data_IF_605564539329
#
_entry.id   IF_605564539329
#
_cell.length_a   1.000
_cell.length_b   1.000
_cell.length_c   1.000
_cell.angle_alpha   90.00
_cell.angle_beta   90.00
_cell.angle_gamma   90.00
#
_symmetry.space_group_name_H-M   'P 1'
#
loop_
_entity.id
_entity.type
_entity.pdbx_description
1 polymer ?
#
# COMPACT_ATOMS: atom_id res chain seq x y z
N UNK A 1 13.29 8.38 -44.72
CA UNK A 1 12.48 7.22 -44.30
C UNK A 1 13.52 6.80 -43.39
N UNK A 2 13.43 6.99 -42.06
CA UNK A 2 14.30 6.25 -40.56
C UNK A 2 14.16 7.30 -39.39
N UNK A 3 12.87 8.18 -39.59
CA UNK A 3 12.18 8.77 -38.20
C UNK A 3 11.47 8.46 -36.94
N UNK A 4 11.69 6.85 -37.16
CA UNK A 4 10.49 6.03 -35.94
C UNK A 4 11.31 5.35 -34.69
N UNK A 5 12.75 5.61 -34.60
CA UNK A 5 13.34 4.92 -33.68
C UNK A 5 14.23 6.02 -33.23
N UNK A 6 14.65 7.06 -33.46
CA UNK A 6 15.49 8.19 -32.66
C UNK A 6 15.41 7.79 -31.43
N UNK A 7 16.18 7.14 -31.03
CA UNK A 7 16.24 6.91 -29.38
C UNK A 7 16.45 8.74 -28.56
N UNK A 8 15.29 8.79 -27.66
CA UNK A 8 15.14 10.21 -27.11
C UNK A 8 16.83 10.05 -26.14
N UNK A 9 17.24 11.50 -26.24
CA UNK A 9 18.80 11.63 -25.61
C UNK A 9 18.52 11.05 -23.66
N UNK A 10 19.67 10.39 -23.64
CA UNK A 10 19.18 9.91 -22.45
C UNK A 10 19.44 11.50 -21.58
N UNK A 11 18.77 11.70 -20.75
CA UNK A 11 19.24 12.84 -19.59
C UNK A 11 20.76 12.84 -19.10
N UNK A 12 21.15 11.88 -19.45
CA UNK A 12 23.06 12.12 -19.14
C UNK A 12 23.57 12.21 -20.27
N UNK A 13 23.12 12.41 -21.85
CA UNK A 13 23.40 13.03 -22.91
C UNK A 13 23.39 14.29 -22.41
N UNK A 14 21.97 14.94 -21.81
CA UNK A 14 21.57 16.29 -22.01
C UNK A 14 22.42 17.16 -20.71
N UNK A 15 22.43 16.61 -19.74
CA UNK A 15 22.76 17.28 -18.26
C UNK A 15 24.31 17.09 -17.52
N UNK A 16 25.27 15.75 -18.51
CA UNK A 16 26.37 15.65 -18.15
C UNK A 16 26.65 14.43 -16.66
N UNK A 17 25.02 14.02 -16.15
CA UNK A 17 24.81 13.20 -15.07
C UNK A 17 24.54 12.18 -15.42
N UNK A 18 25.61 11.09 -14.52
CA UNK A 18 25.20 9.79 -15.05
C UNK A 18 23.90 9.11 -13.98
N UNK A 19 22.66 8.95 -14.37
CA UNK A 19 21.68 8.06 -14.36
C UNK A 19 21.95 6.95 -14.32
N UNK A 20 20.89 6.34 -13.27
CA UNK A 20 21.11 4.84 -13.01
C UNK A 20 19.64 4.76 -13.38
N UNK A 21 19.16 3.64 -14.59
CA UNK A 21 18.18 3.48 -15.03
C UNK A 21 17.67 2.09 -14.92
N UNK A 22 16.39 1.67 -13.77
CA UNK A 22 15.85 -0.02 -14.06
C UNK A 22 15.48 -0.24 -15.73
N UNK A 23 15.76 -1.59 -15.81
CA UNK A 23 15.04 -2.06 -17.01
C UNK A 23 13.87 -2.04 -16.36
N UNK A 24 12.92 -2.87 -17.81
CA UNK A 24 11.28 -2.80 -17.49
C UNK A 24 10.64 -3.76 -16.63
N UNK A 25 11.82 -5.04 -16.79
CA UNK A 25 11.66 -6.57 -16.25
C UNK A 25 11.38 -5.85 -14.61
N UNK A 26 12.39 -5.25 -14.32
CA UNK A 26 13.01 -5.44 -12.69
C UNK A 26 11.95 -4.21 -12.31
N UNK A 27 11.10 -3.39 -12.97
CA UNK A 27 10.36 -2.29 -12.45
C UNK A 27 9.09 -3.42 -12.04
N UNK A 28 8.87 -4.18 -13.15
CA UNK A 28 7.64 -5.08 -12.64
C UNK A 28 7.78 -6.15 -11.62
N UNK A 29 8.74 -6.76 -11.55
CA UNK A 29 9.24 -7.27 -10.46
C UNK A 29 9.26 -6.68 -9.47
N UNK A 30 9.78 -5.41 -9.39
CA UNK A 30 9.45 -4.76 -7.84
C UNK A 30 8.27 -4.14 -7.72
N UNK A 31 7.35 -3.90 -8.36
CA UNK A 31 5.43 -3.79 -8.41
C UNK A 31 4.87 -5.02 -8.08
N UNK A 32 5.68 -6.34 -8.20
CA UNK A 32 4.97 -7.39 -7.30
C UNK A 32 4.84 -7.57 -5.91
N UNK A 33 5.62 -6.48 -5.00
CA UNK A 33 5.37 -6.21 -3.56
C UNK A 33 4.07 -5.90 -3.76
N UNK A 34 3.22 -5.54 -4.11
CA UNK A 34 1.70 -5.10 -4.00
C UNK A 34 1.18 -6.44 -3.76
N UNK A 35 1.35 -7.51 -4.17
CA UNK A 35 1.02 -8.68 -4.04
C UNK A 35 1.09 -8.57 -2.49
N UNK A 36 2.06 -9.28 -1.58
CA UNK A 36 1.93 -8.82 0.04
C UNK A 36 0.87 -7.93 0.54
N UNK A 37 1.40 -6.07 0.60
CA UNK A 37 0.66 -5.18 0.87
C UNK A 37 -0.63 -5.59 0.66
N UNK A 38 -1.51 -5.80 -0.57
CA UNK A 38 -2.75 -5.45 -0.69
C UNK A 38 -3.13 -6.47 -0.42
N UNK A 39 -3.05 -7.88 -0.33
CA UNK A 39 -4.16 -9.14 -0.22
C UNK A 39 -3.91 -9.18 1.07
N UNK A 40 -2.88 -8.76 2.12
CA UNK A 40 -2.86 -9.03 3.73
C UNK A 40 -3.85 -7.60 3.91
N UNK A 41 -3.58 -6.39 3.02
CA UNK A 41 -4.55 -5.33 3.53
C UNK A 41 -6.44 -5.80 3.40
N UNK A 42 -6.22 -6.29 2.41
CA UNK A 42 -7.72 -7.40 2.43
C UNK A 42 -8.25 -8.16 3.14
N UNK A 43 -7.37 -8.88 4.15
CA UNK A 43 -7.21 -10.24 5.19
C UNK A 43 -8.09 -9.17 6.64
N UNK A 44 -6.87 -8.71 6.62
CA UNK A 44 -7.13 -7.63 7.96
C UNK A 44 -8.67 -6.94 8.10
N UNK A 45 -8.90 -5.97 6.74
CA UNK A 45 -10.21 -5.81 6.61
C UNK A 45 -11.45 -6.94 7.45
N UNK A 46 -10.94 -7.80 7.32
CA UNK A 46 -11.64 -8.94 7.76
C UNK A 46 -11.08 -9.26 9.34
N UNK A 47 -10.40 -8.72 9.76
CA UNK A 47 -10.09 -8.96 11.33
C UNK A 47 -10.71 -8.73 12.53
N UNK A 48 -11.77 -7.44 12.48
CA UNK A 48 -12.88 -7.16 13.32
C UNK A 48 -13.80 -8.72 13.20
N UNK A 49 -13.97 -9.39 12.08
CA UNK A 49 -14.77 -10.36 11.78
C UNK A 49 -14.10 -11.52 12.84
N UNK A 50 -12.84 -11.74 12.56
CA UNK A 50 -11.89 -12.89 13.02
C UNK A 50 -12.10 -12.62 14.59
N UNK A 51 -12.09 -11.40 15.36
CA UNK A 51 -12.16 -11.37 16.52
C UNK A 51 -13.30 -11.89 17.09
N UNK A 52 -13.98 -11.39 15.94
CA UNK A 52 -15.74 -11.15 17.20
C UNK A 52 -15.67 -13.10 17.42
N UNK A 53 -15.35 -13.66 16.21
CA UNK A 53 -15.93 -15.43 15.81
C UNK A 53 -14.98 -16.04 16.48
N UNK A 54 -13.64 -15.91 16.40
CA UNK A 54 -12.57 -16.60 16.63
C UNK A 54 -11.94 -16.69 17.93
N UNK A 55 -12.52 -15.67 19.02
CA UNK A 55 -11.52 -14.74 20.00
C UNK A 55 -12.30 -14.19 21.06
N UNK A 56 -13.79 -14.13 20.91
CA UNK A 56 -14.75 -14.09 21.58
C UNK A 56 -14.87 -12.36 21.79
N UNK A 57 -14.45 -11.90 20.86
CA UNK A 57 -14.19 -9.79 21.00
C UNK A 57 -15.15 -9.35 20.53
N UNK A 58 -15.99 -8.97 21.46
CA UNK A 58 -16.63 -7.49 21.12
C UNK A 58 -16.67 -6.74 20.22
N UNK A 59 -17.58 -6.32 19.20
CA UNK A 59 -17.37 -5.64 18.51
C UNK A 59 -16.85 -4.21 18.69
N UNK A 60 -17.30 -3.78 19.90
CA UNK A 60 -16.97 -2.15 20.32
C UNK A 60 -15.65 -2.34 20.85
N UNK A 61 -15.14 -3.36 21.55
CA UNK A 61 -13.65 -3.88 22.61
C UNK A 61 -13.22 -3.76 20.51
N UNK A 62 -13.26 -4.15 19.75
CA UNK A 62 -12.09 -4.56 18.43
C UNK A 62 -12.40 -3.02 17.95
N UNK A 63 -13.31 -2.31 18.02
CA UNK A 63 -12.44 -0.61 17.26
C UNK A 63 -12.06 -0.66 18.25
N UNK A 64 -11.66 -0.08 19.72
CA UNK A 64 -10.58 0.76 20.99
C UNK A 64 -9.48 -0.14 20.63
N UNK A 65 -9.07 -1.37 20.59
CA UNK A 65 -7.85 -2.08 19.76
C UNK A 65 -7.19 -1.81 18.66
N UNK A 66 -7.86 -1.85 17.82
CA UNK A 66 -7.67 -1.04 15.89
C UNK A 66 -7.25 0.34 16.47
N UNK A 67 -7.80 0.88 17.37
CA UNK A 67 -7.84 2.62 17.28
C UNK A 67 -6.29 2.74 18.69
N UNK A 68 -5.96 1.86 18.98
CA UNK A 68 -5.41 1.74 20.12
C UNK A 68 -3.53 1.20 19.36
N UNK A 69 -3.72 0.45 18.19
CA UNK A 69 -2.54 -0.10 17.85
C UNK A 69 -1.86 1.00 16.59
N UNK A 70 -3.16 2.16 15.94
CA UNK A 70 -2.47 2.83 14.95
C UNK A 70 -1.88 3.83 16.09
N UNK A 71 -1.82 4.38 17.44
CA UNK A 71 -1.22 4.95 18.81
C UNK A 71 -0.16 3.96 18.34
N UNK A 72 0.28 2.81 18.43
CA UNK A 72 1.32 1.84 18.15
C UNK A 72 2.29 1.91 17.59
N UNK A 73 1.22 1.97 15.90
CA UNK A 73 1.80 2.73 14.98
C UNK A 73 3.18 3.66 14.71
N UNK A 74 2.13 4.74 14.65
CA UNK A 74 3.22 5.63 15.01
C UNK A 74 4.45 5.79 16.58
N UNK A 75 4.27 5.21 16.84
CA UNK A 75 5.62 4.73 17.50
C UNK A 75 6.81 4.23 16.96
N UNK A 76 5.95 3.22 16.29
CA UNK A 76 7.07 1.34 16.00
C UNK A 76 7.60 2.58 14.38
N UNK A 77 6.77 3.20 13.61
CA UNK A 77 7.63 3.77 12.45
C UNK A 77 8.99 4.07 12.77
N UNK A 78 9.37 5.76 13.89
CA UNK A 78 10.27 6.16 14.48
C UNK A 78 11.24 4.80 14.50
N UNK A 79 11.52 3.94 15.63
CA UNK A 79 11.92 2.99 15.67
C UNK A 79 12.17 2.00 14.49
N UNK A 80 11.15 1.35 13.53
CA UNK A 80 11.66 0.75 12.29
C UNK A 80 12.80 1.71 11.60
N UNK A 81 11.88 2.91 11.37
CA UNK A 81 13.57 3.77 10.58
C UNK A 81 14.76 3.86 11.31
N UNK A 82 15.62 4.17 12.28
CA UNK A 82 16.39 3.41 13.32
C UNK A 82 16.82 1.74 13.17
N UNK A 83 16.15 0.86 12.97
CA UNK A 83 16.56 -0.13 12.49
C UNK A 83 16.98 -0.12 11.02
N UNK A 84 16.09 0.42 10.17
CA UNK A 84 16.20 0.72 8.65
C UNK A 84 17.53 1.37 8.13
N UNK A 85 17.96 1.66 9.05
CA UNK A 85 19.73 2.88 9.06
C UNK A 85 20.69 1.69 9.33
N UNK A 86 20.47 0.99 10.57
CA UNK A 86 21.32 0.10 11.18
C UNK A 86 21.77 -1.02 10.30
N UNK A 87 20.97 -1.52 9.67
CA UNK A 87 20.84 -2.95 9.12
C UNK A 87 21.76 -2.40 7.66
N UNK A 88 22.44 -3.54 8.00
CA UNK A 88 24.39 -3.29 6.72
C UNK A 88 24.46 -4.64 6.52
N UNK A 89 24.21 -5.62 5.81
CA UNK A 89 24.48 -7.04 5.31
C UNK A 89 24.97 -6.97 3.94
N UNK A 90 25.92 -7.86 3.97
CA UNK A 90 26.23 -8.78 2.53
C UNK A 90 25.32 -9.02 1.76
N UNK A 91 24.23 -9.85 1.93
CA UNK A 91 22.61 -9.81 1.19
C UNK A 91 21.96 -8.86 0.36
N UNK A 92 22.10 -7.40 1.00
CA UNK A 92 21.58 -5.98 0.74
C UNK A 92 20.77 -5.85 2.07
N UNK A 93 20.83 -4.43 2.01
CA UNK A 93 19.63 -4.10 3.26
C UNK A 93 18.10 -4.18 3.30
N UNK A 94 17.59 -3.72 1.84
CA UNK A 94 16.34 -3.96 1.07
C UNK A 94 15.97 -5.35 1.24
N UNK A 95 16.53 -6.43 0.87
CA UNK A 95 15.73 -7.46 0.56
C UNK A 95 15.98 -8.55 2.15
N UNK A 96 16.81 -7.90 3.07
CA UNK A 96 16.86 -8.45 4.33
C UNK A 96 15.47 -8.23 4.91
N UNK A 97 15.45 -6.85 5.02
CA UNK A 97 14.42 -6.32 5.62
C UNK A 97 13.27 -6.63 5.26
N UNK A 98 12.73 -6.83 3.93
CA UNK A 98 11.51 -7.35 2.30
C UNK A 98 11.28 -8.81 3.02
N UNK A 99 12.26 -9.69 3.61
CA UNK A 99 12.24 -10.65 3.91
C UNK A 99 11.67 -11.15 5.48
N UNK A 100 12.84 -10.44 6.04
CA UNK A 100 12.32 -10.35 7.40
C UNK A 100 10.81 -9.78 7.98
N UNK A 101 10.51 -8.64 7.21
CA UNK A 101 9.26 -8.14 7.62
C UNK A 101 8.09 -8.98 7.21
N UNK A 102 8.42 -9.78 5.91
CA UNK A 102 7.36 -10.93 5.37
C UNK A 102 7.46 -11.52 6.08
N UNK A 103 7.87 -12.65 7.27
CA UNK A 103 8.01 -13.07 7.91
C UNK A 103 7.58 -13.37 8.70
N UNK A 104 7.84 -12.05 9.43
CA UNK A 104 7.06 -11.66 11.08
C UNK A 104 5.58 -11.15 10.64
N UNK A 105 5.18 -10.90 9.65
CA UNK A 105 4.23 -10.32 9.12
C UNK A 105 2.75 -11.51 9.04
N UNK A 106 3.68 -12.52 8.20
CA UNK A 106 3.09 -13.93 7.42
C UNK A 106 3.10 -15.09 9.32
N UNK A 107 3.72 -14.92 9.79
CA UNK A 107 3.61 -15.66 11.19
C UNK A 107 2.82 -14.92 11.73
N UNK A 108 2.57 -13.68 12.33
CA UNK A 108 1.64 -12.92 12.86
C UNK A 108 -0.10 -13.31 12.57
N UNK A 109 0.07 -13.23 10.94
CA UNK A 109 -1.10 -13.75 10.62
C UNK A 109 -2.14 -15.00 10.60
N UNK A 110 -0.88 -15.83 10.42
CA UNK A 110 -1.12 -17.30 10.56
C UNK A 110 -1.77 -17.61 11.96
N UNK A 111 -0.90 -17.11 12.86
CA UNK A 111 -1.08 -17.25 14.47
C UNK A 111 -2.36 -16.83 14.35
N UNK A 112 -3.06 -15.73 14.22
CA UNK A 112 -4.01 -14.82 14.21
C UNK A 112 -5.18 -15.18 13.80
N UNK A 113 -5.25 -15.67 12.00
CA UNK A 113 -6.20 -16.34 11.59
C UNK A 113 -6.35 -17.93 11.70
N UNK A 114 -5.41 -18.81 12.43
CA UNK A 114 -5.54 -20.26 11.87
C UNK A 114 -5.17 -20.70 13.31
N UNK A 115 -4.19 -20.53 13.84
CA UNK A 115 -3.75 -21.51 14.69
C UNK A 115 -4.56 -21.16 16.21
N UNK A 116 -4.47 -20.12 16.84
CA UNK A 116 -4.82 -19.47 17.84
C UNK A 116 -6.53 -19.48 17.38
N UNK A 117 -7.14 -18.86 16.41
CA UNK A 117 -8.73 -18.49 16.19
C UNK A 117 -9.22 -19.78 17.04
N UNK A 118 -10.43 -19.42 17.46
CA UNK A 118 -11.53 -20.68 17.70
C UNK A 118 -10.85 -21.36 18.93
N UNK A 119 -9.77 -20.95 19.55
CA UNK A 119 -9.19 -21.67 21.19
C UNK A 119 -9.64 -20.95 22.09
N UNK A 120 -10.49 -20.32 22.65
CA UNK A 120 -10.62 -19.71 23.30
C UNK A 120 -9.35 -18.13 24.24
N UNK A 121 -8.30 -17.93 23.16
CA UNK A 121 -7.01 -17.22 23.72
C UNK A 121 -7.43 -15.89 24.33
N UNK A 122 -9.47 -15.01 23.58
CA UNK A 122 -9.77 -14.18 24.02
C UNK A 122 -8.88 -12.47 23.89
N UNK A 123 -9.11 -11.66 24.51
CA UNK A 123 -8.64 -9.94 23.66
C UNK A 123 -7.08 -9.97 23.36
N UNK A 124 -6.56 -10.77 24.94
CA UNK A 124 -5.54 -9.81 25.15
C UNK A 124 -4.41 -11.15 23.70
N UNK A 125 -4.82 -11.98 23.11
CA UNK A 125 -3.75 -12.97 22.63
C UNK A 125 -4.53 -12.19 21.10
N UNK A 126 -5.46 -12.02 20.70
CA UNK A 126 -5.54 -11.42 19.61
C UNK A 126 -5.07 -9.87 19.45
N UNK A 127 -4.76 -9.26 20.30
CA UNK A 127 -4.22 -7.60 20.77
C UNK A 127 -2.74 -7.93 20.26
N UNK A 128 -2.19 -8.76 21.18
CA UNK A 128 -0.60 -8.99 20.57
C UNK A 128 0.06 -9.28 19.43
N UNK A 129 -0.97 -10.68 18.83
CA UNK A 129 -1.04 -10.78 17.58
C UNK A 129 -1.04 -10.06 16.51
N UNK A 130 -2.35 -8.66 17.08
CA UNK A 130 -2.29 -8.02 16.38
C UNK A 130 -1.31 -6.60 16.05
N UNK A 131 -0.57 -6.40 17.10
CA UNK A 131 0.24 -5.54 17.47
C UNK A 131 1.74 -6.33 16.85
N UNK A 132 2.26 -7.66 16.98
CA UNK A 132 2.90 -8.22 16.01
C UNK A 132 3.31 -7.78 14.42
N UNK A 133 1.50 -8.61 13.89
CA UNK A 133 1.29 -8.03 12.49
C UNK A 133 1.79 -6.47 12.21
N UNK A 134 1.31 -5.43 13.43
CA UNK A 134 1.87 -4.13 13.07
C UNK A 134 3.53 -3.56 12.73
N UNK A 135 4.04 -4.47 13.55
CA UNK A 135 5.87 -4.48 13.23
C UNK A 135 6.00 -4.83 12.26
N UNK A 136 5.58 -5.97 11.82
CA UNK A 136 6.18 -6.52 10.30
C UNK A 136 5.67 -5.59 8.67
N UNK A 137 4.36 -5.33 9.01
CA UNK A 137 3.58 -4.81 8.32
C UNK A 137 4.29 -3.28 7.76
N UNK A 138 5.11 -2.48 9.35
CA UNK A 138 5.79 -1.06 9.62
C UNK A 138 7.49 -1.28 8.56
N UNK A 139 7.19 -2.90 8.95
CA UNK A 139 8.95 -2.76 8.13
C UNK A 139 9.19 -2.75 6.60
N UNK A 140 8.02 -3.59 6.41
CA UNK A 140 7.44 -4.00 5.04
C UNK A 140 6.84 -2.66 4.43
N UNK A 141 6.00 -1.63 4.99
CA UNK A 141 5.67 -0.43 4.24
C UNK A 141 6.66 0.47 4.16
N UNK A 142 8.16 0.21 5.30
CA UNK A 142 9.40 1.57 5.06
C UNK A 142 9.80 1.40 4.51
N UNK A 143 10.15 -0.35 4.16
CA UNK A 143 11.13 -1.01 3.20
C UNK A 143 10.62 -0.88 1.78
N UNK A 144 9.34 -0.89 1.39
CA UNK A 144 8.67 -0.74 0.29
C UNK A 144 8.43 0.86 -0.18
N UNK A 145 9.29 1.93 0.85
CA UNK A 145 8.96 3.36 -0.35
C UNK A 145 10.33 3.53 -0.14
N UNK A 146 11.37 2.14 -0.34
CA UNK A 146 12.75 3.21 -0.33
C UNK A 146 12.78 2.16 -1.96
N UNK A 147 11.76 1.94 -2.59
CA UNK A 147 11.54 0.66 -3.63
C UNK A 147 12.00 1.58 -4.93
N UNK A 148 11.24 2.55 -5.15
CA UNK A 148 11.29 3.62 -5.96
C UNK A 148 12.95 4.14 -6.85
N UNK A 149 13.28 5.06 -5.48
CA UNK A 149 14.28 5.66 -5.17
C UNK A 149 15.84 4.75 -5.77
N UNK A 150 15.51 3.30 -5.20
CA UNK A 150 16.68 2.52 -5.74
C UNK A 150 16.53 2.00 -6.56
N UNK A 151 15.55 2.01 -7.91
CA UNK A 151 15.44 1.13 -8.83
C UNK A 151 16.03 2.53 -9.33
N UNK A 152 15.49 3.67 -9.52
CA UNK A 152 15.91 4.71 -10.41
C UNK A 152 15.60 6.37 -10.10
N UNK A 153 17.22 6.90 -10.02
CA UNK A 153 17.45 8.19 -9.75
C UNK A 153 16.94 9.40 -10.89
N UNK A 154 16.74 8.92 -11.90
CA UNK A 154 16.28 9.28 -13.30
C UNK A 154 14.54 10.11 -13.34
N UNK A 155 14.99 11.16 -12.61
CA UNK A 155 13.20 11.67 -13.05
C UNK A 155 12.42 11.50 -14.31
N UNK A 156 12.93 10.60 -15.67
CA UNK A 156 12.19 10.22 -16.71
C UNK A 156 11.63 9.22 -16.84
N UNK A 157 12.09 8.14 -15.61
CA UNK A 157 11.71 6.96 -15.87
C UNK A 157 10.94 7.26 -14.29
N UNK A 158 11.45 7.51 -13.25
CA UNK A 158 10.11 7.71 -12.14
C UNK A 158 8.42 7.21 -12.38
N UNK A 159 7.82 8.54 -13.39
CA UNK A 159 6.75 8.41 -14.08
C UNK A 159 6.09 7.00 -14.04
N UNK A 160 7.05 5.88 -14.66
CA UNK A 160 7.17 4.49 -15.57
C UNK A 160 6.86 4.15 -14.01
N UNK A 161 7.50 3.85 -13.57
CA UNK A 161 7.22 3.35 -11.75
C UNK A 161 6.45 3.76 -10.84
N UNK A 162 5.89 4.66 -11.13
CA UNK A 162 4.72 5.01 -10.60
C UNK A 162 3.33 4.44 -11.32
N UNK A 163 3.46 4.14 -12.87
CA UNK A 163 2.40 3.47 -13.88
C UNK A 163 2.05 1.92 -13.38
N UNK A 164 3.44 1.33 -13.10
CA UNK A 164 3.61 0.25 -12.78
C UNK A 164 3.17 0.04 -11.42
N UNK A 165 3.30 0.67 -10.48
CA UNK A 165 3.14 0.44 -9.23
C UNK A 165 1.57 0.68 -8.74
N UNK A 166 0.84 2.07 -9.64
CA UNK A 166 -0.77 2.00 -10.39
C UNK A 166 -1.59 0.90 -10.53
N UNK A 167 -0.61 0.05 -11.90
CA UNK A 167 -1.34 -0.67 -12.52
C UNK A 167 -1.71 -2.30 -10.96
N UNK A 168 -0.80 -2.61 -10.52
CA UNK A 168 -1.03 -3.40 -9.56
C UNK A 168 -1.87 -3.06 -7.97
N UNK A 169 -1.75 -1.93 -7.69
CA UNK A 169 -2.01 -1.47 -6.75
C UNK A 169 -3.93 -1.65 -7.03
N UNK A 170 -4.67 -1.74 -8.25
CA UNK A 170 -5.72 -1.75 -8.75
C UNK A 170 -6.44 -3.17 -9.21
N UNK A 171 -5.52 -4.08 -10.06
CA UNK A 171 -5.17 -5.15 -10.48
C UNK A 171 -4.98 -6.51 -9.08
N UNK A 172 -4.35 -6.26 -8.12
CA UNK A 172 -4.43 -7.55 -7.34
C UNK A 172 -5.61 -7.09 -6.22
N UNK A 173 -5.61 -6.16 -6.01
CA UNK A 173 -7.03 -6.43 -4.96
C UNK A 173 -8.51 -6.94 -5.86
N UNK A 174 -8.56 -6.91 -6.72
CA UNK A 174 -9.72 -7.51 -7.64
C UNK A 174 -9.41 -8.41 -8.19
N UNK A 175 -8.20 -9.44 -8.36
CA UNK A 175 -8.22 -10.76 -8.57
C UNK A 175 -8.26 -11.10 -6.94
N UNK A 176 -7.58 -10.99 -6.27
CA UNK A 176 -7.59 -11.38 -5.21
C UNK A 176 -8.99 -11.16 -4.89
N UNK A 177 -9.87 -10.10 -4.34
CA UNK A 177 -10.92 -10.34 -4.37
C UNK A 177 -12.20 -11.40 -5.17
N UNK A 178 -11.92 -11.81 -6.50
CA UNK A 178 -12.45 -12.32 -6.64
C UNK A 178 -12.11 -13.97 -6.34
N UNK A 179 -10.83 -14.19 -6.53
CA UNK A 179 -10.24 -15.53 -6.04
C UNK A 179 -11.22 -15.85 -4.31
N UNK A 180 -11.53 -14.78 -3.12
CA UNK A 180 -12.09 -15.23 -2.05
C UNK A 180 -13.38 -15.27 -2.28
N UNK A 181 -14.02 -14.56 -3.06
CA UNK A 181 -15.78 -14.20 -2.90
C UNK A 181 -15.84 -15.38 -3.66
N UNK A 182 -15.56 -15.43 -5.14
CA UNK A 182 -15.69 -16.47 -6.18
C UNK A 182 -15.59 -17.57 -6.25
N UNK A 183 -14.06 -18.30 -5.27
CA UNK A 183 -13.65 -19.68 -5.66
C UNK A 183 -13.98 -19.85 -3.93
N UNK A 184 -13.00 -19.54 -3.26
CA UNK A 184 -12.99 -19.69 -2.03
C UNK A 184 -14.10 -19.49 -1.26
N UNK A 185 -14.99 -18.72 -1.08
CA UNK A 185 -16.14 -18.18 -0.35
C UNK A 185 -17.56 -19.74 -0.13
N UNK A 186 -17.34 -20.19 -2.11
CA UNK A 186 -18.55 -21.54 -1.82
C UNK A 186 -17.99 -22.27 -1.51
N UNK A 187 -16.51 -22.66 -1.63
CA UNK A 187 -15.84 -24.06 -1.26
C UNK A 187 -15.78 -24.25 0.45
N UNK A 188 -15.91 -23.26 0.84
CA UNK A 188 -16.08 -22.56 2.97
C UNK A 188 -17.95 -22.68 3.23
N UNK A 189 -18.54 -23.72 2.11
CA UNK A 189 -20.10 -23.43 2.30
C UNK A 189 -20.79 -22.20 1.99
N UNK A 190 -19.90 -21.49 1.65
CA UNK A 190 -21.37 -19.89 1.13
C UNK A 190 -21.12 -18.84 2.38
N UNK A 191 -20.37 -19.12 3.25
CA UNK A 191 -20.45 -18.10 4.34
C UNK A 191 -18.83 -17.98 5.05
N UNK A 192 -18.68 -16.83 6.02
CA UNK A 192 -17.56 -16.14 5.82
C UNK A 192 -17.41 -16.89 7.47
N UNK A 193 -16.78 -17.62 7.77
CA UNK A 193 -16.52 -18.90 8.81
C UNK A 193 -14.93 -18.81 9.14
N UNK A 194 -14.74 -19.53 10.12
CA UNK A 194 -13.54 -20.19 10.52
C UNK A 194 -12.47 -20.70 9.43
N UNK A 195 -13.03 -21.49 8.72
CA UNK A 195 -12.31 -22.10 7.80
C UNK A 195 -12.12 -21.86 6.52
N UNK A 196 -13.21 -20.65 6.15
CA UNK A 196 -12.53 -19.51 5.23
C UNK A 196 -11.53 -18.61 5.59
N UNK A 197 -11.44 -18.12 7.01
CA UNK A 197 -10.50 -17.41 7.27
C UNK A 197 -9.37 -18.00 7.27
N UNK A 198 -9.40 -19.33 8.19
CA UNK A 198 -8.07 -20.37 7.74
C UNK A 198 -7.24 -20.69 6.39
N UNK A 199 -8.20 -20.47 5.77
CA UNK A 199 -7.89 -20.93 4.09
C UNK A 199 -6.76 -19.86 3.18
N UNK A 200 -8.09 -18.76 3.92
CA UNK A 200 -7.30 -16.79 3.36
C UNK A 200 -6.04 -16.61 3.50
N UNK A 201 -6.03 -16.74 4.46
CA UNK A 201 -4.55 -16.71 5.49
C UNK A 201 -3.54 -17.37 4.52
N UNK A 202 -3.72 -18.68 4.67
CA UNK A 202 -2.92 -19.42 3.67
C UNK A 202 -2.64 -19.36 1.94
N UNK A 203 -3.54 -18.28 1.58
CA UNK A 203 -3.62 -17.87 0.55
C UNK A 203 -2.37 -16.65 0.46
N UNK A 204 -2.95 -15.70 0.74
CA UNK A 204 -2.04 -15.04 1.51
C UNK A 204 -1.31 -14.70 1.74
N UNK A 205 -0.52 -15.63 2.35
CA UNK A 205 1.03 -16.39 2.38
C UNK A 205 1.88 -16.67 1.64
N UNK A 206 1.06 -17.44 0.29
CA UNK A 206 1.84 -18.24 -0.72
C UNK A 206 1.83 -16.64 -1.38
N UNK A 207 0.77 -16.03 -2.10
CA UNK A 207 1.20 -14.67 -2.73
C UNK A 207 1.69 -13.79 -2.20
N UNK A 208 1.87 -13.34 -1.07
CA UNK A 208 2.82 -12.48 -0.67
C UNK A 208 3.98 -13.13 -0.27
N UNK A 209 4.40 -14.24 -0.14
CA UNK A 209 5.70 -14.57 -0.36
C UNK A 209 6.18 -14.98 -1.70
N UNK A 210 5.59 -15.14 -2.49
CA UNK A 210 5.97 -15.04 -4.32
C UNK A 210 5.70 -13.45 -4.24
N UNK A 211 5.08 -12.71 -4.08
CA UNK A 211 5.65 -11.43 -4.26
C UNK A 211 6.56 -10.88 -3.70
N UNK A 212 6.92 -11.21 -2.14
CA UNK A 212 8.22 -10.80 -1.88
C UNK A 212 9.63 -11.65 -2.28
N UNK A 213 9.68 -12.56 -3.01
CA UNK A 213 10.59 -13.32 -3.58
C UNK A 213 11.22 -12.57 -4.95
N UNK A 214 9.68 -12.38 -5.98
CA UNK A 214 9.77 -11.45 -7.36
C UNK A 214 10.51 -10.15 -6.55
N UNK A 215 10.01 -9.33 -5.71
CA UNK A 215 10.47 -8.17 -5.53
C UNK A 215 12.17 -8.21 -5.13
N UNK A 216 12.41 -9.12 -4.65
CA UNK A 216 13.61 -9.68 -4.19
C UNK A 216 15.28 -9.74 -5.86
N UNK A 217 13.95 -10.28 -6.37
CA UNK A 217 14.68 -10.58 -7.60
C UNK A 217 15.19 -9.23 -8.29
N UNK A 218 14.11 -8.77 -8.13
CA UNK A 218 13.99 -7.32 -9.03
C UNK A 218 15.14 -6.43 -8.89
N UNK A 219 15.14 -6.17 -7.37
CA UNK A 219 16.04 -5.33 -6.85
C UNK A 219 17.60 -6.11 -6.92
N UNK A 220 17.87 -6.99 -6.99
CA UNK A 220 19.13 -7.73 -6.39
C UNK A 220 20.25 -7.34 -7.34
N UNK A 221 20.15 -6.30 -8.38
CA UNK A 221 21.11 -5.58 -8.98
C UNK A 221 21.60 -4.17 -8.54
N UNK A 222 20.94 -3.53 -7.64
CA UNK A 222 21.09 -2.46 -7.12
C UNK A 222 20.98 -2.30 -5.57
N UNK A 223 20.57 -3.76 -4.87
CA UNK A 223 20.47 -3.40 -3.59
C UNK A 223 21.67 -4.09 -3.08
N UNK A 224 22.56 -3.60 -3.34
CA UNK A 224 24.69 -3.87 -2.65
C UNK A 224 24.70 -2.43 -1.73
N UNK A 225 25.71 -3.32 -0.84
CA UNK A 225 26.23 -2.03 0.57
C UNK A 225 26.84 -1.18 -0.60
N UNK A 226 27.52 -1.15 -1.46
CA UNK A 226 28.32 0.24 -2.13
C UNK A 226 27.52 1.06 -2.52
N UNK A 227 26.46 0.45 -2.90
CA UNK A 227 25.19 1.41 -3.37
C UNK A 227 24.58 2.57 -1.99
N UNK A 228 25.00 2.09 -0.89
CA UNK A 228 24.67 2.51 0.68
C UNK A 228 25.46 3.48 0.89
N UNK A 229 27.04 2.99 0.58
CA UNK A 229 28.00 3.43 1.26
C UNK A 229 28.53 5.36 0.80
N UNK A 230 27.93 5.94 0.42
CA UNK A 230 27.69 7.15 0.16
C UNK A 230 27.05 8.11 1.42
N UNK A 231 26.20 7.03 1.79
CA UNK A 231 25.18 7.80 2.49
C UNK A 231 26.19 7.25 4.24
N UNK A 232 26.06 6.02 4.55
CA UNK A 232 26.89 5.46 5.54
C UNK A 232 28.20 6.37 6.15
N UNK A 233 28.35 7.40 5.26
CA UNK A 233 30.05 8.99 6.09
C UNK A 233 28.91 9.44 6.93
N UNK A 234 27.90 9.86 6.88
CA UNK A 234 26.74 10.74 7.77
C UNK A 234 26.47 10.71 8.40
N UNK A 235 26.94 11.66 9.90
CA UNK A 235 26.51 11.40 11.21
C UNK A 235 24.60 10.89 11.79
N UNK A 236 24.85 9.85 12.69
CA UNK A 236 23.14 9.06 12.80
C UNK A 236 22.35 10.19 13.11
N UNK A 237 21.24 10.62 12.41
CA UNK A 237 20.50 11.28 12.23
C UNK A 237 20.02 11.18 13.82
N UNK A 238 19.97 12.61 14.66
CA UNK A 238 19.44 12.56 15.85
C UNK A 238 17.61 12.76 15.24
N UNK A 239 16.81 12.29 16.69
CA UNK A 239 15.18 12.92 16.37
C UNK A 239 15.25 14.23 16.72
N UNK A 240 16.51 15.12 17.18
CA UNK A 240 16.33 16.30 17.23
C UNK A 240 16.57 17.06 15.88
N UNK A 241 17.27 16.57 15.02
CA UNK A 241 17.68 17.05 13.70
C UNK A 241 16.29 16.94 12.94
N UNK A 242 15.72 15.89 13.14
CA UNK A 242 14.34 15.48 12.03
C UNK A 242 13.21 16.28 12.56
N UNK A 243 12.97 17.15 13.81
CA UNK A 243 12.09 18.27 14.58
C UNK A 243 12.75 19.21 13.67
N UNK A 244 13.90 19.43 14.18
CA UNK A 244 14.23 20.66 13.24
C UNK A 244 14.08 20.99 11.84
N UNK A 245 14.20 19.87 10.95
CA UNK A 245 14.17 20.28 9.40
C UNK A 245 12.35 20.27 9.39
N UNK A 246 11.60 19.77 10.04
CA UNK A 246 10.09 19.38 10.44
C UNK A 246 9.72 20.92 10.30
N UNK A 247 10.26 21.42 11.34
CA UNK A 247 9.90 23.27 11.84
C UNK A 247 10.49 24.09 10.68
N UNK A 248 11.55 23.90 10.36
CA UNK A 248 11.98 24.54 9.22
C UNK A 248 11.92 24.80 8.13
N UNK A 249 11.84 23.54 7.39
CA UNK A 249 11.01 23.08 5.61
C UNK A 249 9.82 23.60 5.33
N UNK A 250 9.53 24.61 5.04
CA UNK A 250 7.77 25.13 4.79
C UNK A 250 7.30 24.17 4.12
N UNK A 251 8.24 23.66 2.16
CA UNK A 251 7.67 22.49 1.58
C UNK A 251 7.41 21.49 2.11
N UNK A 252 7.99 20.70 3.29
CA UNK A 252 7.77 19.38 3.78
C UNK A 252 6.56 19.60 4.30
N UNK A 253 6.43 20.57 5.43
CA UNK A 253 5.02 21.47 6.08
C UNK A 253 4.09 20.57 5.09
N UNK A 254 4.05 21.32 3.98
CA UNK A 254 3.47 21.75 3.09
C UNK A 254 2.60 20.58 2.46
N UNK A 255 3.52 19.80 1.86
CA UNK A 255 3.19 18.03 1.97
C UNK A 255 2.56 17.50 2.63
N UNK A 256 3.76 17.60 3.61
CA UNK A 256 2.58 16.97 4.80
C UNK A 256 1.23 16.98 4.84
N UNK A 257 0.78 18.28 4.76
CA UNK A 257 -0.36 18.46 5.28
C UNK A 257 -1.16 18.13 4.26
N UNK A 258 -0.78 18.31 2.65
CA UNK A 258 -1.48 17.53 1.78
C UNK A 258 -1.24 16.37 1.04
N UNK A 259 -0.88 15.34 1.71
CA UNK A 259 -0.64 14.20 2.07
C UNK A 259 -2.10 13.38 3.00
N UNK A 260 -1.55 14.08 4.50
CA UNK A 260 -2.64 14.00 5.60
C UNK A 260 -4.06 14.25 5.14
N UNK A 261 -4.61 15.00 4.11
CA UNK A 261 -5.53 15.62 3.89
C UNK A 261 -6.13 14.36 2.63
N UNK A 262 -5.32 14.20 1.47
CA UNK A 262 -5.30 13.39 1.08
C UNK A 262 -6.18 11.46 1.45
N UNK A 263 -4.99 11.60 2.58
CA UNK A 263 -4.92 10.34 3.05
C UNK A 263 -6.61 9.84 4.14
N UNK A 264 -7.05 11.36 4.74
CA UNK A 264 -7.93 11.52 5.35
C UNK A 264 -9.12 11.05 4.36
N UNK A 265 -9.32 11.64 3.36
CA UNK A 265 -9.99 11.71 2.48
C UNK A 265 -10.40 10.10 2.02
N UNK A 266 -9.13 9.81 1.46
CA UNK A 266 -9.21 8.09 1.03
C UNK A 266 -9.99 7.29 1.91
N UNK A 267 -9.47 7.50 3.54
CA UNK A 267 -10.20 6.78 4.59
C UNK A 267 -11.67 6.81 4.78
N UNK A 268 -11.94 8.36 4.85
CA UNK A 268 -13.44 8.41 4.90
C UNK A 268 -14.22 7.63 3.38
N UNK A 269 -13.73 8.07 2.54
CA UNK A 269 -14.52 7.11 1.17
C UNK A 269 -14.53 5.61 1.05
N UNK A 270 -13.36 5.47 1.78
CA UNK A 270 -13.00 3.96 2.03
C UNK A 270 -13.97 3.05 3.04
N UNK A 271 -14.72 3.79 3.86
CA UNK A 271 -16.23 3.26 4.87
C UNK A 271 -16.35 2.35 4.49
N UNK A 272 -16.47 0.56 4.87
CA UNK A 272 -17.68 -0.07 4.78
C UNK A 272 -19.21 0.95 5.14
N UNK A 273 -18.97 1.41 5.72
CA UNK A 273 -20.53 2.41 6.49
C UNK A 273 -21.18 2.64 5.14
N UNK A 274 -20.73 3.73 4.55
CA UNK A 274 -20.78 4.71 3.39
C UNK A 274 -21.19 3.99 2.62
N UNK A 275 -20.75 2.49 1.69
CA UNK A 275 -21.14 1.27 1.23
C UNK A 275 -22.04 0.52 1.15
N UNK A 276 -22.81 0.45 2.66
CA UNK A 276 -23.34 -0.75 3.14
C UNK A 276 -24.61 0.65 3.23
N UNK A 277 -24.69 1.65 3.54
CA UNK A 277 -25.62 2.56 3.93
C UNK A 277 -26.41 2.81 2.23
N UNK A 278 -25.50 2.85 0.99
CA UNK A 278 -25.67 3.69 -0.12
C UNK A 278 -26.17 2.89 -1.00
N UNK A 279 -25.42 1.54 -0.67
CA UNK A 279 -25.77 0.24 -1.12
C UNK A 279 -27.01 -0.68 -1.34
N UNK A 280 -26.63 -0.86 0.03
CA UNK A 280 -27.57 -2.18 0.83
C UNK A 280 -28.81 -1.02 1.45
N UNK A 281 -28.58 0.20 1.92
CA UNK A 281 -30.01 0.58 2.45
C UNK A 281 -30.49 1.26 1.48
N UNK A 282 -29.80 2.38 0.34
CA UNK A 282 -30.52 3.59 -0.49
C UNK A 282 -30.83 2.96 -1.54
N UNK A 283 -30.18 2.21 -2.16
CA UNK A 283 -30.33 1.29 -3.18
C UNK A 283 -31.10 -0.46 -3.54
N UNK A 284 -30.75 -1.32 -2.16
CA UNK A 284 -31.01 -2.28 -1.72
C UNK A 284 -30.42 -3.10 -2.87
N UNK A 285 -29.06 -3.07 -3.26
CA UNK A 285 -28.38 -4.04 -4.03
C UNK A 285 -27.23 -4.03 -3.88
N UNK A 286 -26.08 -4.57 -3.12
CA UNK A 286 -25.11 -5.18 -2.74
C UNK A 286 -23.97 -4.97 -3.89
N UNK A 287 -24.55 -5.81 -4.86
CA UNK A 287 -23.64 -6.33 -5.56
C UNK A 287 -23.44 -5.33 -6.70
N UNK A 288 -24.30 -4.28 -7.07
CA UNK A 288 -24.14 -3.14 -7.67
C UNK A 288 -22.67 -2.35 -6.54
N UNK A 289 -22.28 -2.29 -5.75
CA UNK A 289 -21.13 -2.60 -4.98
C UNK A 289 -19.94 -2.16 -6.01
N UNK A 290 -20.02 -4.04 -6.20
CA UNK A 290 -19.16 -5.06 -6.60
C UNK A 290 -18.30 -4.04 -7.80
N UNK A 291 -19.76 -4.39 -9.10
CA UNK A 291 -19.87 -4.10 -9.87
C UNK A 291 -19.43 -2.61 -10.38
N UNK A 292 -19.73 -1.62 -9.66
CA UNK A 292 -19.46 -0.38 -9.85
C UNK A 292 -17.61 -0.29 -9.24
N UNK A 293 -17.01 -1.23 -8.13
CA UNK A 293 -15.90 -0.56 -7.88
C UNK A 293 -14.83 -1.42 -8.89
N UNK A 294 -15.16 -2.31 -9.88
CA UNK A 294 -14.66 -3.03 -10.93
C UNK A 294 -14.61 -2.45 -12.41
N UNK A 295 -15.83 -1.68 -13.01
CA UNK A 295 -15.63 -0.81 -13.75
C UNK A 295 -15.21 0.70 -13.21
N UNK A 296 -14.71 0.69 -12.03
CA UNK A 296 -14.00 2.22 -11.91
C UNK A 296 -12.42 1.98 -11.97
N UNK A 297 -12.46 0.88 -11.63
CA UNK A 297 -10.67 0.21 -11.86
C UNK A 297 -10.14 0.51 -13.50
N UNK A 298 -11.07 0.49 -14.44
CA UNK A 298 -10.75 0.59 -16.26
C UNK A 298 -9.89 2.25 -15.92
N UNK A 299 -11.13 3.37 -15.86
CA UNK A 299 -10.79 4.78 -15.74
C UNK A 299 -9.42 5.36 -14.99
N UNK A 300 -9.53 4.30 -13.22
CA UNK A 300 -8.64 5.10 -12.95
C UNK A 300 -7.31 4.50 -13.27
N UNK A 301 -6.59 3.48 -14.29
CA UNK A 301 -5.51 2.96 -14.84
C UNK A 301 -5.89 3.71 -15.71
N UNK A 302 -6.31 4.53 -16.85
CA UNK A 302 -6.32 5.18 -17.59
C UNK A 302 -5.88 6.65 -16.55
N UNK A 303 -6.35 6.86 -16.49
CA UNK A 303 -6.31 8.56 -15.71
C UNK A 303 -4.91 8.65 -14.60
N UNK A 304 -4.44 7.34 -14.04
CA UNK A 304 -2.65 6.93 -13.67
C UNK A 304 -2.05 7.45 -15.04
N UNK A 305 -1.94 6.67 -15.98
CA UNK A 305 -1.00 7.01 -17.15
C UNK A 305 -1.23 8.06 -17.72
N UNK A 306 -2.42 9.15 -17.44
CA UNK A 306 -2.41 10.50 -18.18
C UNK A 306 -1.78 11.32 -17.46
N UNK A 307 -1.92 11.02 -16.06
CA UNK A 307 -1.63 11.67 -14.65
C UNK A 307 -0.03 11.33 -15.03
N UNK A 308 0.82 10.51 -14.79
CA UNK A 308 1.82 10.13 -14.94
C UNK A 308 2.88 10.86 -16.27
N UNK A 309 2.47 11.08 -17.58
CA UNK A 309 2.64 11.65 -18.68
C UNK A 309 2.57 13.05 -18.33
N UNK A 310 1.65 13.56 -17.64
CA UNK A 310 1.19 14.91 -17.99
C UNK A 310 2.38 15.23 -16.36
N UNK A 311 2.96 14.79 -15.51
CA UNK A 311 3.65 14.95 -14.38
C UNK A 311 5.04 14.59 -14.97
N UNK A 312 5.45 13.46 -16.19
CA UNK A 312 6.85 13.74 -16.73
C UNK A 312 7.21 14.63 -17.49
N UNK A 313 5.82 15.63 -17.89
CA UNK A 313 6.03 16.10 -18.95
C UNK A 313 6.02 17.98 -18.11
N UNK A 314 5.46 18.27 -17.53
CA UNK A 314 5.17 19.53 -16.47
C UNK A 314 5.93 19.61 -15.42
N UNK A 315 6.33 18.24 -14.93
CA UNK A 315 7.13 18.38 -13.57
C UNK A 315 5.88 17.97 -12.08
N UNK A 316 6.00 17.59 -11.20
CA UNK A 316 5.37 16.85 -10.52
C UNK A 316 4.24 17.51 -9.13
N UNK A 317 4.94 18.96 -9.30
CA UNK A 317 4.32 20.00 -8.00
C UNK A 317 2.63 20.56 -9.23
N UNK A 318 3.43 20.46 -10.57
CA UNK A 318 2.04 21.16 -11.49
C UNK A 318 1.05 20.03 -11.58
N UNK A 319 1.78 18.81 -11.71
CA UNK A 319 1.01 17.31 -11.68
C UNK A 319 -0.14 17.58 -10.81
N UNK A 320 0.18 17.78 -9.22
CA UNK A 320 -0.41 17.58 -8.42
C UNK A 320 -1.61 18.58 -7.87
N UNK A 321 -1.19 19.95 -8.09
CA UNK A 321 -2.14 21.16 -8.30
C UNK A 321 -2.89 20.87 -9.29
N UNK A 322 -2.97 20.60 -10.25
CA UNK A 322 -3.79 20.52 -11.62
C UNK A 322 -5.01 19.57 -11.39
N UNK A 323 -4.02 18.16 -10.72
CA UNK A 323 -5.11 16.77 -10.86
C UNK A 323 -6.07 17.41 -9.23
N UNK A 324 -5.64 17.94 -8.31
CA UNK A 324 -6.22 18.26 -7.22
C UNK A 324 -7.37 19.18 -7.01
N UNK A 325 -7.20 20.34 -8.55
CA UNK A 325 -7.98 21.06 -8.98
C UNK A 325 -9.50 20.54 -9.40
N UNK A 326 -8.88 19.70 -10.40
CA UNK A 326 -9.71 18.84 -10.64
C UNK A 326 -10.87 17.36 -10.52
N UNK A 327 -10.00 17.07 -9.30
CA UNK A 327 -10.71 16.20 -8.28
C UNK A 327 -11.79 17.17 -7.29
N UNK A 328 -11.42 18.28 -6.71
CA UNK A 328 -12.02 19.24 -5.70
C UNK A 328 -13.30 20.01 -6.78
N UNK A 329 -13.37 20.03 -7.87
CA UNK A 329 -14.44 20.59 -9.26
C UNK A 329 -15.63 19.11 -9.42
N UNK A 330 -14.81 17.92 -9.58
CA UNK A 330 -15.55 16.94 -9.36
C UNK A 330 -16.59 16.91 -8.08
N UNK A 331 -15.50 16.34 -7.12
CA UNK A 331 -16.64 16.53 -5.79
C UNK A 331 -17.91 17.43 -5.64
N UNK A 332 -17.44 18.77 -6.12
CA UNK A 332 -18.57 20.25 -5.97
C UNK A 332 -19.56 19.36 -6.64
N UNK A 333 -19.33 19.24 -8.09
CA UNK A 333 -20.17 18.74 -9.05
C UNK A 333 -21.27 17.40 -8.50
N UNK A 334 -20.26 16.70 -7.64
CA UNK A 334 -21.27 15.75 -6.97
C UNK A 334 -22.33 16.01 -5.77
N UNK A 335 -21.93 16.86 -5.23
CA UNK A 335 -22.36 17.31 -4.29
C UNK A 335 -23.44 18.01 -4.69
N UNK A 336 -23.19 18.86 -5.67
CA UNK A 336 -24.56 19.43 -6.38
C UNK A 336 -25.57 18.94 -6.62
N UNK A 337 -25.20 17.46 -7.32
CA UNK A 337 -26.00 16.31 -8.06
C UNK A 337 -26.76 15.84 -6.61
N UNK A 338 -26.33 15.22 -5.78
CA UNK A 338 -26.67 14.47 -4.74
C UNK A 338 -27.76 15.41 -3.96
N UNK A 339 -27.51 16.65 -3.78
CA UNK A 339 -28.28 18.10 -3.33
C UNK A 339 -29.95 17.57 -4.31
N UNK A 340 -29.91 18.25 -5.49
CA UNK A 340 -30.37 18.10 -7.03
C UNK A 340 -31.35 17.15 -6.88
N UNK A 341 -30.87 15.87 -6.46
CA UNK A 341 -31.72 14.81 -6.79
C UNK A 341 -31.92 13.99 -5.41
N UNK A 342 -33.22 14.02 -5.31
CA UNK A 342 -33.50 12.88 -4.17
C UNK A 342 -33.42 11.55 -4.09
N UNK A 343 -32.02 11.51 -3.19
CA UNK A 343 -31.56 9.80 -3.75
C UNK A 343 -32.73 8.50 -3.12
N UNK A 344 -33.67 8.99 -2.49
CA UNK A 344 -34.64 8.11 -1.98
C UNK A 344 -35.70 7.80 -3.28
N UNK A 345 -35.75 8.71 -4.19
CA UNK A 345 -36.67 8.37 -5.28
C UNK A 345 -36.16 8.11 -6.20
#
# INVERSE_FOLDING_TARGET
ENRMFKKKPTASEVDGVQYRRAKLWQIILCACNALLGLTVYSLIGMASYSASIGYGVATAAVGVILTATRIFDAVTDPLVAFLYDRVNTKFGKVRVLLVGGYVIEALALWLMFDVMSSKGFGVVTFTLLYMLYVVGMTINNMTVQTLPPLLSNDPQQRPTIGVWNTIFNYCVPMVFSIVLNVVLLPLCGGTYNQLFLSKAVHIVMIVGGIGTILTCIGISGFDKPESFESIGKREPLKFKDMLDVLQHNRPLQCYIASNASDKIAQQVASQSIIGTMLFGIIIGNMSLSTLLSVVAMLPSIIFAVFGAKYAGKHGSKKGIVTWSAVCMAVAIIMIVYFVAIDPTK
#
